data_IF_083045025799
#
_entry.id   IF_083045025799
#
_cell.length_a   1.000
_cell.length_b   1.000
_cell.length_c   1.000
_cell.angle_alpha   90.00
_cell.angle_beta   90.00
_cell.angle_gamma   90.00
#
_symmetry.space_group_name_H-M   'P 1'
#
loop_
_entity.id
_entity.type
_entity.pdbx_description
1 polymer ?
#
# COMPACT_ATOMS: atom_id res chain seq x y z
N UNK A 1 31.08 -6.00 17.91
CA UNK A 1 30.93 -6.56 19.87
C UNK A 1 29.79 -5.12 20.80
N UNK A 2 29.16 -5.46 21.80
CA UNK A 2 28.16 -4.55 22.28
C UNK A 2 28.91 -4.27 23.66
N UNK A 3 28.91 -3.02 23.91
CA UNK A 3 30.13 -2.64 25.11
C UNK A 3 29.78 -3.24 27.00
N UNK A 4 28.37 -3.82 26.70
CA UNK A 4 27.83 -4.35 27.79
C UNK A 4 26.89 -5.76 26.78
N UNK A 5 26.44 -7.13 27.76
CA UNK A 5 25.67 -7.76 27.39
C UNK A 5 24.06 -7.30 27.89
N UNK A 6 23.27 -7.62 26.82
CA UNK A 6 22.15 -6.85 26.72
C UNK A 6 21.26 -7.80 26.94
N UNK A 7 20.24 -8.02 28.08
CA UNK A 7 19.65 -9.32 28.27
C UNK A 7 18.03 -8.61 27.66
N UNK A 8 17.70 -10.16 27.16
CA UNK A 8 16.65 -10.22 26.61
C UNK A 8 15.88 -11.03 27.66
N UNK A 9 14.29 -10.70 27.40
CA UNK A 9 13.28 -11.74 27.84
C UNK A 9 12.60 -11.99 26.59
N UNK A 10 12.34 -13.57 26.22
CA UNK A 10 11.45 -14.18 25.54
C UNK A 10 10.14 -14.87 25.82
N UNK A 11 9.41 -14.50 24.86
CA UNK A 11 7.83 -15.13 25.58
C UNK A 11 8.08 -15.96 26.09
N UNK A 12 8.60 -17.01 26.39
CA UNK A 12 8.24 -17.92 26.89
C UNK A 12 8.68 -17.74 28.39
N UNK A 13 9.61 -16.72 28.78
CA UNK A 13 9.97 -16.26 30.31
C UNK A 13 11.76 -17.08 30.19
N UNK A 14 12.05 -17.61 29.06
CA UNK A 14 13.35 -17.78 28.97
C UNK A 14 14.63 -16.42 28.43
N UNK A 15 15.23 -16.30 29.22
CA UNK A 15 16.20 -15.31 29.35
C UNK A 15 17.90 -15.48 28.38
N UNK A 16 18.15 -14.54 27.34
CA UNK A 16 19.20 -14.31 26.14
C UNK A 16 19.99 -13.18 26.30
N UNK A 17 21.16 -13.33 26.61
CA UNK A 17 22.18 -12.27 26.08
C UNK A 17 22.42 -12.50 25.58
N UNK A 18 22.31 -10.83 24.22
CA UNK A 18 23.09 -10.59 23.40
C UNK A 18 24.52 -9.70 23.57
N UNK A 19 24.99 -10.56 23.16
CA UNK A 19 26.80 -9.69 23.18
C UNK A 19 27.26 -9.36 22.03
N UNK A 20 26.72 -9.32 20.35
CA UNK A 20 27.28 -8.77 19.24
C UNK A 20 25.48 -8.02 19.03
N UNK A 21 26.24 -6.99 17.43
CA UNK A 21 25.72 -6.62 16.70
C UNK A 21 25.73 -6.75 15.36
N UNK A 22 24.74 -6.39 14.40
CA UNK A 22 24.96 -6.93 13.45
C UNK A 22 23.94 -5.62 12.55
N UNK A 23 25.04 -5.85 11.23
CA UNK A 23 24.15 -4.41 10.25
C UNK A 23 23.65 -5.85 9.27
N UNK A 24 22.17 -5.44 9.29
CA UNK A 24 21.15 -6.07 8.09
C UNK A 24 21.29 -5.51 7.10
N UNK A 25 20.79 -6.05 5.79
CA UNK A 25 20.76 -5.40 4.72
C UNK A 25 18.97 -6.28 4.27
N UNK A 26 17.73 -5.27 4.41
CA UNK A 26 16.49 -5.78 4.40
C UNK A 26 15.89 -4.97 3.08
N UNK A 27 15.32 -6.05 2.47
CA UNK A 27 14.64 -5.51 1.02
C UNK A 27 13.43 -5.87 1.41
N UNK A 28 12.47 -4.92 1.52
CA UNK A 28 10.79 -5.15 1.66
C UNK A 28 10.69 -4.33 0.01
N UNK A 29 9.97 -5.28 -0.41
CA UNK A 29 9.57 -4.90 -2.38
C UNK A 29 10.58 -4.47 -2.91
N UNK A 30 10.70 -3.25 -3.55
CA UNK A 30 11.69 -2.82 -3.93
C UNK A 30 12.38 -1.64 -3.01
N UNK A 31 12.23 -1.86 -2.01
CA UNK A 31 13.18 -1.09 -0.82
C UNK A 31 14.07 -1.45 -0.50
N UNK A 32 15.14 -0.87 -0.72
CA UNK A 32 16.53 -1.78 0.12
C UNK A 32 16.48 -0.65 1.42
N UNK A 33 16.26 -1.20 2.52
CA UNK A 33 16.86 -0.55 3.83
C UNK A 33 18.16 -1.20 4.53
N UNK A 34 19.26 -0.09 5.57
CA UNK A 34 20.18 -1.17 6.26
C UNK A 34 19.97 -0.48 7.54
N UNK A 35 19.97 -1.88 8.25
CA UNK A 35 19.34 -1.93 9.97
C UNK A 35 20.15 -2.14 10.46
N UNK A 36 20.93 -1.55 11.95
CA UNK A 36 21.59 -2.59 13.00
C UNK A 36 20.88 -2.73 13.95
N UNK A 37 21.03 -4.45 14.29
CA UNK A 37 20.25 -4.64 15.46
C UNK A 37 21.28 -5.69 16.53
N UNK A 38 21.00 -6.00 17.06
CA UNK A 38 21.39 -7.15 17.99
C UNK A 38 21.20 -8.39 17.85
N UNK A 39 22.18 -9.26 17.75
CA UNK A 39 21.99 -10.74 17.39
C UNK A 39 21.83 -11.63 18.73
N UNK A 40 20.59 -12.32 18.37
CA UNK A 40 20.19 -13.12 19.71
C UNK A 40 20.25 -14.78 19.11
N UNK A 41 20.71 -15.48 20.09
CA UNK A 41 21.08 -17.31 19.30
C UNK A 41 19.57 -17.61 19.90
N UNK A 42 19.56 -18.86 19.13
CA UNK A 42 18.32 -19.68 19.22
C UNK A 42 16.89 -18.67 19.06
N UNK A 43 16.97 -17.88 18.51
CA UNK A 43 15.45 -17.88 17.99
C UNK A 43 15.05 -18.61 16.81
N UNK A 44 13.39 -18.58 17.09
CA UNK A 44 13.08 -19.41 15.62
C UNK A 44 12.65 -18.22 14.69
N UNK A 45 13.38 -16.82 14.67
CA UNK A 45 13.35 -15.87 13.58
C UNK A 45 14.16 -15.46 13.35
N UNK A 46 14.59 -15.29 11.92
CA UNK A 46 15.63 -14.43 11.44
C UNK A 46 15.87 -13.28 11.81
N UNK A 47 14.99 -12.96 11.79
CA UNK A 47 14.89 -11.25 12.17
C UNK A 47 13.32 -10.87 12.90
N UNK A 48 13.72 -9.68 13.71
CA UNK A 48 12.59 -9.24 14.48
C UNK A 48 12.77 -7.71 14.48
N UNK A 49 11.72 -7.48 13.46
CA UNK A 49 11.62 -5.72 13.51
C UNK A 49 10.80 -5.35 14.36
N UNK A 50 11.65 -4.99 15.86
CA UNK A 50 11.24 -4.30 16.77
C UNK A 50 10.70 -2.82 16.91
N UNK A 51 10.14 -2.19 18.38
CA UNK A 51 9.43 -0.90 18.42
C UNK A 51 10.29 0.27 17.41
N UNK A 52 12.30 0.17 17.59
CA UNK A 52 12.95 1.37 17.01
C UNK A 52 12.73 1.60 15.34
N UNK A 53 12.29 0.31 14.72
CA UNK A 53 12.27 0.35 13.18
C UNK A 53 10.48 0.51 12.66
N UNK A 54 9.51 0.25 13.37
CA UNK A 54 8.37 0.70 13.57
C UNK A 54 8.43 2.26 13.60
N UNK A 55 9.03 2.25 14.62
CA UNK A 55 9.21 4.21 14.84
C UNK A 55 9.63 4.82 13.66
N UNK A 56 10.56 4.52 13.12
CA UNK A 56 11.46 4.91 11.84
C UNK A 56 11.06 5.46 10.74
N UNK A 57 10.03 4.11 10.58
CA UNK A 57 9.67 3.86 8.68
C UNK A 57 8.19 4.22 8.57
N UNK A 58 7.53 3.68 10.40
CA UNK A 58 5.99 4.51 10.69
C UNK A 58 5.28 3.79 9.50
N UNK A 59 5.41 2.66 9.52
CA UNK A 59 4.07 1.29 8.31
C UNK A 59 2.77 1.55 9.01
N UNK A 60 2.09 1.62 8.16
CA UNK A 60 0.34 1.13 8.49
C UNK A 60 0.31 0.03 7.67
N UNK A 61 -0.35 -0.76 8.93
CA UNK A 61 -0.21 -2.61 8.95
C UNK A 61 -1.69 -2.61 8.95
N UNK A 62 -2.53 -3.41 8.46
CA UNK A 62 -3.31 -3.65 7.80
C UNK A 62 -3.50 -5.02 8.18
N UNK A 63 -4.06 -5.44 9.35
CA UNK A 63 -4.05 -7.21 10.66
C UNK A 63 -4.80 -7.80 9.23
N UNK A 64 -5.94 -7.39 8.63
CA UNK A 64 -7.00 -8.24 8.03
C UNK A 64 -6.28 -8.72 6.70
N UNK A 65 -5.94 -8.23 5.81
CA UNK A 65 -4.99 -8.33 4.88
C UNK A 65 -3.84 -8.73 4.73
N UNK A 66 -3.27 -8.92 6.10
CA UNK A 66 -1.50 -8.86 5.92
C UNK A 66 -0.66 -7.99 5.27
N UNK A 67 -1.31 -6.69 5.00
CA UNK A 67 -0.65 -6.31 3.92
C UNK A 67 0.02 -4.84 5.05
N UNK A 68 0.88 -4.40 4.95
CA UNK A 68 1.98 -3.39 5.07
C UNK A 68 2.12 -2.21 3.91
N UNK A 69 2.18 -1.15 4.51
CA UNK A 69 1.77 0.11 3.70
C UNK A 69 3.10 1.53 4.33
N UNK A 70 3.94 1.69 3.63
CA UNK A 70 4.36 2.98 4.16
C UNK A 70 4.60 4.33 3.01
N UNK A 71 5.30 5.31 3.34
CA UNK A 71 5.60 6.30 2.31
C UNK A 71 7.53 6.76 2.90
N UNK A 72 8.41 6.45 1.76
CA UNK A 72 9.56 6.78 1.74
C UNK A 72 9.60 7.89 0.50
N UNK A 73 10.71 9.10 0.67
CA UNK A 73 10.85 9.63 -0.35
C UNK A 73 9.47 9.59 -1.08
N UNK A 74 8.04 10.36 -0.88
CA UNK A 74 6.99 10.54 -1.24
C UNK A 74 6.60 9.14 -2.47
N UNK A 75 7.34 8.01 -2.05
CA UNK A 75 6.85 7.10 -2.77
C UNK A 75 6.03 6.10 -2.05
N UNK A 76 4.92 5.51 -2.19
CA UNK A 76 4.00 4.96 -1.74
C UNK A 76 4.38 3.52 -2.00
N UNK A 77 4.94 2.76 -0.71
CA UNK A 77 5.01 1.25 -0.73
C UNK A 77 3.99 0.11 -0.07
N UNK A 78 3.70 -0.92 -1.24
CA UNK A 78 2.56 -1.66 -0.11
C UNK A 78 3.25 -3.62 -0.72
N UNK A 79 3.38 -3.80 0.35
CA UNK A 79 4.28 -5.42 1.39
C UNK A 79 3.15 -6.25 1.57
N UNK A 80 2.68 -7.80 0.86
CA UNK A 80 1.82 -8.35 1.06
C UNK A 80 2.31 -10.12 1.63
N UNK A 81 1.97 -10.64 2.66
CA UNK A 81 1.92 -11.48 3.27
C UNK A 81 1.76 -12.67 2.12
N UNK A 82 2.23 -13.77 2.30
CA UNK A 82 1.99 -14.67 1.44
C UNK A 82 1.23 -15.54 1.74
N UNK A 83 0.36 -15.75 2.48
CA UNK A 83 -0.86 -15.74 2.49
C UNK A 83 -1.95 -15.20 1.85
N UNK A 84 -1.87 -13.80 1.67
CA UNK A 84 -3.00 -13.14 1.09
C UNK A 84 -2.55 -13.10 -0.54
N UNK A 85 -1.60 -13.99 -1.01
CA UNK A 85 -1.27 -14.19 -2.48
C UNK A 85 -2.17 -15.42 -3.19
N UNK A 86 -2.04 -16.36 -2.14
CA UNK A 86 -2.68 -17.61 -2.60
C UNK A 86 -4.44 -17.38 -2.77
N UNK A 87 -5.02 -16.37 -1.77
CA UNK A 87 -6.13 -16.02 -2.10
C UNK A 87 -6.78 -15.47 -3.71
N UNK A 88 -5.75 -14.44 -3.60
CA UNK A 88 -6.10 -13.44 -5.29
C UNK A 88 -5.95 -14.58 -6.26
N UNK A 89 -5.62 -15.70 -6.37
CA UNK A 89 -5.12 -16.60 -7.61
C UNK A 89 -6.15 -17.79 -7.44
N UNK A 90 -7.00 -17.61 -6.26
CA UNK A 90 -8.03 -18.77 -6.47
C UNK A 90 -9.37 -17.87 -7.27
N UNK A 91 -9.76 -16.88 -7.07
CA UNK A 91 -10.87 -16.12 -7.74
C UNK A 91 -10.92 -15.94 -8.66
N UNK A 92 -9.43 -15.24 -10.02
CA UNK A 92 -8.98 -15.69 -11.23
C UNK A 92 -8.92 -16.90 -12.09
N UNK A 93 -9.52 -18.16 -11.47
CA UNK A 93 -9.59 -19.31 -11.42
C UNK A 93 -11.06 -19.67 -11.94
N UNK A 94 -11.59 -18.82 -10.72
CA UNK A 94 -13.24 -19.33 -10.81
C UNK A 94 -13.95 -18.56 -12.27
N UNK A 95 -13.62 -17.68 -12.50
CA UNK A 95 -14.03 -16.71 -13.86
C UNK A 95 -14.00 -17.49 -14.82
N UNK A 96 -12.96 -17.81 -15.09
CA UNK A 96 -12.44 -18.56 -16.33
C UNK A 96 -13.76 -19.70 -17.20
N UNK A 97 -14.61 -20.19 -16.91
CA UNK A 97 -15.40 -20.82 -16.88
C UNK A 97 -16.69 -20.79 -17.76
N UNK A 98 -17.10 -19.60 -17.46
CA UNK A 98 -18.73 -19.21 -18.01
C UNK A 98 -18.78 -18.29 -18.94
N UNK A 99 -18.16 -18.52 -20.18
CA UNK A 99 -18.55 -17.93 -21.72
C UNK A 99 -17.59 -18.72 -22.53
N UNK A 100 -18.64 -20.21 -22.78
CA UNK A 100 -19.03 -20.66 -23.65
C UNK A 100 -20.14 -21.43 -23.85
N UNK A 101 -21.65 -20.00 -24.05
CA UNK A 101 -22.69 -21.14 -24.54
C UNK A 101 -23.47 -19.98 -24.47
N UNK A 102 -23.22 -18.96 -25.47
CA UNK A 102 -24.42 -18.10 -25.89
C UNK A 102 -24.28 -17.61 -27.54
N UNK A 103 -23.93 -18.81 -28.44
CA UNK A 103 -23.71 -18.24 -29.81
C UNK A 103 -25.35 -18.96 -30.23
N UNK A 104 -25.87 -18.30 -31.29
CA UNK A 104 -27.20 -18.81 -31.72
C UNK A 104 -28.52 -18.02 -31.52
N UNK A 105 -29.14 -16.78 -31.59
CA UNK A 105 -30.29 -16.37 -32.38
C UNK A 105 -30.77 -15.34 -31.84
N UNK A 106 -30.26 -14.42 -33.15
CA UNK A 106 -31.51 -13.05 -33.80
C UNK A 106 -30.13 -11.98 -34.93
N UNK A 107 -30.08 -12.41 -36.00
CA UNK A 107 -30.04 -11.75 -36.95
C UNK A 107 -31.33 -11.04 -37.95
N UNK A 108 -31.64 -10.15 -38.08
CA UNK A 108 -32.25 -9.71 -38.59
C UNK A 108 -33.04 -8.30 -37.86
N UNK A 109 -33.36 -7.18 -38.33
CA UNK A 109 -33.11 -6.26 -39.63
C UNK A 109 -32.92 -4.36 -39.33
N UNK A 110 -32.02 -3.99 -40.20
CA UNK A 110 -32.88 -2.90 -40.86
C UNK A 110 -32.70 -1.34 -39.52
N UNK A 111 -32.39 -0.21 -40.57
CA UNK A 111 -32.45 1.59 -40.55
C UNK A 111 -31.65 2.37 -39.49
N UNK A 112 -30.29 2.77 -40.26
CA UNK A 112 -30.33 4.17 -40.95
C UNK A 112 -31.32 5.28 -40.12
N UNK A 113 -30.75 6.33 -39.60
CA UNK A 113 -30.81 7.87 -40.08
C UNK A 113 -30.38 8.63 -38.88
N UNK A 114 -29.01 9.67 -39.29
CA UNK A 114 -29.34 10.77 -39.56
C UNK A 114 -30.43 11.69 -39.03
N UNK A 115 -29.88 12.54 -37.63
CA UNK A 115 -30.27 13.95 -37.49
C UNK A 115 -29.02 14.18 -36.49
N UNK A 116 -27.45 15.25 -36.62
CA UNK A 116 -28.36 16.82 -37.15
C UNK A 116 -28.48 17.67 -35.75
N UNK A 117 -27.42 17.82 -35.18
CA UNK A 117 -27.30 19.35 -35.19
C UNK A 117 -28.41 20.25 -34.63
N UNK A 118 -28.44 21.07 -33.08
CA UNK A 118 -28.13 22.49 -33.08
C UNK A 118 -27.07 22.94 -32.21
N UNK A 119 -26.48 24.04 -32.08
CA UNK A 119 -26.51 25.37 -32.12
C UNK A 119 -27.21 26.10 -30.89
N UNK A 120 -26.43 26.94 -30.21
CA UNK A 120 -26.18 28.34 -29.59
C UNK A 120 -27.55 28.54 -29.15
N UNK A 121 -27.46 29.80 -28.16
CA UNK A 121 -26.65 30.92 -27.76
C UNK A 121 -27.61 31.29 -26.76
N UNK A 122 -26.88 31.79 -25.25
CA UNK A 122 -27.21 33.13 -24.77
C UNK A 122 -26.05 33.85 -23.63
N UNK A 123 -25.83 34.70 -24.27
CA UNK A 123 -25.05 35.52 -23.26
C UNK A 123 -25.87 36.50 -22.06
N UNK A 124 -25.56 36.89 -21.32
CA UNK A 124 -26.07 38.05 -20.19
C UNK A 124 -24.96 38.55 -19.51
N UNK A 125 -24.25 39.68 -20.10
CA UNK A 125 -23.24 40.71 -19.38
C UNK A 125 -23.90 41.08 -18.25
N UNK A 126 -23.14 41.49 -17.31
CA UNK A 126 -23.29 42.37 -16.23
C UNK A 126 -21.84 42.83 -15.33
N UNK A 127 -21.20 44.11 -16.16
CA UNK A 127 -20.39 44.80 -15.44
C UNK A 127 -20.62 45.59 -13.93
N UNK A 128 -19.41 45.93 -13.79
CA UNK A 128 -19.14 47.07 -12.65
C UNK A 128 -19.30 46.41 -11.02
N UNK A 129 -18.50 46.55 -10.42
CA UNK A 129 -17.68 47.65 -10.01
C UNK A 129 -18.14 48.55 -8.66
N UNK A 130 -17.31 47.87 -7.41
CA UNK A 130 -16.56 49.28 -6.90
C UNK A 130 -16.17 48.56 -5.48
N UNK A 131 -14.78 48.68 -5.66
CA UNK A 131 -13.83 49.03 -4.27
C UNK A 131 -14.36 50.52 -3.78
N UNK A 132 -14.20 51.18 -2.71
CA UNK A 132 -12.95 51.32 -1.56
C UNK A 132 -13.12 50.88 -0.67
N UNK A 133 -11.46 51.19 -0.14
CA UNK A 133 -10.86 51.26 1.20
C UNK A 133 -11.58 51.65 2.63
N UNK A 134 -11.29 50.77 3.56
CA UNK A 134 -11.82 51.57 5.00
C UNK A 134 -10.59 51.29 6.11
N UNK A 135 -9.70 52.34 6.54
CA UNK A 135 -8.63 52.28 6.92
C UNK A 135 -8.76 52.47 8.81
N UNK A 136 -7.92 52.04 9.66
CA UNK A 136 -8.44 52.00 11.11
C UNK A 136 -8.28 51.10 11.82
N UNK A 137 -7.86 50.39 13.07
CA UNK A 137 -7.14 51.09 13.75
C UNK A 137 -6.11 49.69 14.65
#
# INVERSE_FOLDING_TARGET
>A
MLRAPVRIVLARGQTSAATSRATVNLQLDTLLMQESGIVVDQLRYDVILGQPWLRKWNPSVNWTTGEYKWTINGRRQTVQGEESKAEKNVERERVGTANVAEEAANATDEQTAENESREAEDETSGEMEDEPASEEQ
#
